data_IF_226724573900
#
_entry.id   IF_226724573900
#
_cell.length_a   1.000
_cell.length_b   1.000
_cell.length_c   1.000
_cell.angle_alpha   90.00
_cell.angle_beta   90.00
_cell.angle_gamma   90.00
#
_symmetry.space_group_name_H-M   'P 1'
#
loop_
_entity.id
_entity.type
_entity.pdbx_description
1 polymer ?
#
# COMPACT_ATOMS: atom_id res chain seq x y z
N UNK A 1 59.06 -22.31 14.90
CA UNK A 1 57.66 -21.86 14.35
C UNK A 1 56.43 -22.51 15.19
N UNK A 2 55.76 -22.30 16.11
CA UNK A 2 54.39 -22.62 16.04
C UNK A 2 53.47 -21.51 16.17
N UNK A 3 52.39 -22.34 15.09
CA UNK A 3 50.71 -21.32 14.84
C UNK A 3 50.16 -20.61 15.93
N UNK A 4 50.01 -19.50 15.71
CA UNK A 4 49.25 -19.12 16.91
C UNK A 4 47.45 -18.98 16.65
N UNK A 5 46.87 -19.81 15.92
CA UNK A 5 45.79 -19.33 15.09
C UNK A 5 44.68 -20.22 15.60
N UNK A 6 45.04 -21.40 16.20
CA UNK A 6 43.83 -22.07 16.58
C UNK A 6 43.28 -21.88 17.57
N UNK A 7 44.19 -21.13 18.91
CA UNK A 7 43.19 -20.52 20.08
C UNK A 7 42.41 -19.23 19.95
N UNK A 8 42.28 -18.31 18.66
CA UNK A 8 41.51 -17.60 18.55
C UNK A 8 40.56 -17.76 17.65
N UNK A 9 39.96 -18.73 17.11
CA UNK A 9 38.97 -19.56 16.70
C UNK A 9 37.62 -19.91 17.46
N UNK A 10 38.09 -20.54 18.78
CA UNK A 10 37.70 -21.43 19.82
C UNK A 10 37.31 -20.37 20.90
N UNK A 11 37.80 -19.17 21.03
CA UNK A 11 38.05 -18.21 22.24
C UNK A 11 36.79 -17.06 21.36
N UNK A 12 37.28 -17.41 20.03
CA UNK A 12 36.10 -16.27 19.04
C UNK A 12 34.40 -16.98 19.36
N UNK A 13 34.03 -18.32 18.89
CA UNK A 13 33.37 -19.40 19.23
C UNK A 13 32.72 -19.29 20.21
N UNK A 14 33.53 -19.71 21.45
CA UNK A 14 33.06 -19.25 22.50
C UNK A 14 32.37 -18.02 23.30
N UNK A 15 33.72 -16.87 22.53
CA UNK A 15 32.85 -15.49 22.69
C UNK A 15 31.33 -15.61 21.99
N UNK A 16 30.96 -15.91 20.60
CA UNK A 16 29.91 -15.51 19.94
C UNK A 16 28.84 -16.63 20.59
N UNK A 17 28.51 -18.05 21.04
CA UNK A 17 28.02 -18.32 22.14
C UNK A 17 27.73 -18.09 23.21
N UNK A 18 28.54 -16.96 24.14
CA UNK A 18 28.44 -16.66 25.13
C UNK A 18 27.81 -15.44 25.04
N UNK A 19 27.00 -14.54 23.52
CA UNK A 19 26.51 -13.61 23.59
C UNK A 19 25.32 -14.15 23.86
N UNK A 20 24.51 -14.18 24.95
CA UNK A 20 23.15 -13.83 25.38
C UNK A 20 22.37 -13.06 24.25
N UNK A 21 21.79 -13.37 23.21
CA UNK A 21 20.68 -12.60 22.80
C UNK A 21 19.56 -12.08 23.64
N UNK A 22 19.80 -11.09 23.31
CA UNK A 22 19.06 -10.17 24.39
C UNK A 22 17.71 -10.55 23.79
N UNK A 23 16.56 -11.36 25.27
CA UNK A 23 15.12 -11.71 24.75
C UNK A 23 14.85 -10.52 24.44
N UNK A 24 13.44 -10.67 23.03
CA UNK A 24 13.36 -9.81 22.17
C UNK A 24 12.03 -9.25 23.36
N UNK A 25 12.13 -7.80 23.07
CA UNK A 25 11.53 -7.05 23.99
C UNK A 25 9.74 -6.75 23.43
N UNK A 26 8.97 -7.40 24.38
CA UNK A 26 7.77 -8.00 23.84
C UNK A 26 6.51 -7.26 24.00
N UNK A 27 7.27 -5.65 25.06
CA UNK A 27 6.10 -4.72 25.66
C UNK A 27 6.47 -3.78 24.45
N UNK A 28 7.79 -3.32 23.77
CA UNK A 28 7.85 -2.36 22.64
C UNK A 28 7.21 -2.93 21.37
N UNK A 29 7.01 -4.37 20.83
CA UNK A 29 6.23 -5.00 20.08
C UNK A 29 4.88 -4.25 20.18
N UNK A 30 4.43 -4.95 21.45
CA UNK A 30 3.02 -4.33 21.58
C UNK A 30 2.06 -3.00 21.28
N UNK A 31 3.48 -2.07 21.76
CA UNK A 31 3.47 -0.85 21.57
C UNK A 31 3.32 -0.53 20.48
N UNK A 32 4.28 -0.81 19.51
CA UNK A 32 4.12 -0.57 18.02
C UNK A 32 3.42 -1.24 17.01
N UNK A 33 2.97 -2.41 17.50
CA UNK A 33 1.37 -2.91 17.02
C UNK A 33 0.41 -1.96 17.30
N UNK A 34 0.07 -1.34 18.64
CA UNK A 34 -1.32 -0.06 18.77
C UNK A 34 -0.77 1.03 17.95
N UNK A 35 0.74 1.85 17.83
CA UNK A 35 0.70 2.38 17.02
C UNK A 35 0.33 2.37 15.81
N UNK A 36 0.55 0.79 14.91
CA UNK A 36 0.56 1.25 13.88
C UNK A 36 -1.25 0.92 13.29
N UNK A 37 -1.74 0.05 14.20
CA UNK A 37 -3.19 -0.18 14.37
C UNK A 37 -4.08 1.39 14.33
N UNK A 38 -3.96 2.44 15.42
CA UNK A 38 -4.34 3.65 15.12
C UNK A 38 -3.39 4.74 13.48
N UNK A 39 -2.37 4.23 13.44
CA UNK A 39 -2.48 4.63 11.66
C UNK A 39 -2.90 3.91 10.75
N UNK A 40 -3.15 2.39 10.95
CA UNK A 40 -3.95 2.13 9.39
C UNK A 40 -5.54 2.57 9.20
N UNK A 41 -5.74 2.86 10.54
CA UNK A 41 -7.39 3.56 10.89
C UNK A 41 -7.31 4.75 10.44
N UNK A 42 -6.37 5.78 10.76
CA UNK A 42 -6.49 6.95 9.88
C UNK A 42 -5.95 6.99 8.34
N UNK A 43 -5.23 6.23 7.73
CA UNK A 43 -5.24 5.83 6.51
C UNK A 43 -6.39 5.85 6.01
N UNK A 44 -6.96 4.22 6.68
CA UNK A 44 -9.05 4.41 5.86
C UNK A 44 -9.39 5.65 6.01
N UNK A 45 -9.36 6.04 7.37
CA UNK A 45 -10.35 7.91 7.38
C UNK A 45 -9.97 8.58 5.60
N UNK A 46 -8.72 8.70 5.97
CA UNK A 46 -8.30 9.60 4.68
C UNK A 46 -8.44 8.85 3.64
N UNK A 47 -8.37 7.64 2.88
CA UNK A 47 -8.77 7.14 2.09
C UNK A 47 -10.57 7.18 1.43
N UNK A 48 -11.32 7.16 2.81
CA UNK A 48 -12.53 7.82 2.66
C UNK A 48 -13.48 8.94 2.56
N UNK A 49 -12.07 10.09 3.42
CA UNK A 49 -12.38 11.48 2.68
C UNK A 49 -11.95 11.73 1.59
N UNK A 50 -11.19 11.42 0.93
CA UNK A 50 -10.89 11.27 -0.55
C UNK A 50 -11.55 10.87 -1.22
N UNK A 51 -12.49 9.57 -1.16
CA UNK A 51 -13.50 8.88 -2.12
C UNK A 51 -14.50 10.08 -2.14
N UNK A 52 -14.99 10.62 -0.60
CA UNK A 52 -15.83 11.78 -0.54
C UNK A 52 -15.43 13.00 -1.18
N UNK A 53 -14.76 14.06 -1.49
CA UNK A 53 -13.84 14.49 -2.48
C UNK A 53 -14.30 14.36 -3.74
N UNK A 54 -13.71 13.25 -3.89
CA UNK A 54 -13.79 13.04 -5.24
C UNK A 54 -15.05 12.36 -6.05
N UNK A 55 -16.09 11.99 -5.13
CA UNK A 55 -17.50 11.58 -5.14
C UNK A 55 -18.09 13.29 -5.65
N UNK A 56 -17.88 13.99 -5.15
CA UNK A 56 -18.81 15.54 -4.68
C UNK A 56 -17.98 16.51 -6.27
N UNK A 57 -17.03 15.83 -6.56
CA UNK A 57 -15.94 16.64 -7.79
C UNK A 57 -17.02 16.47 -8.69
N UNK A 58 -16.98 14.76 -9.15
CA UNK A 58 -17.89 14.10 -10.15
C UNK A 58 -18.95 14.73 -10.34
N UNK A 59 -19.95 14.41 -9.14
CA UNK A 59 -20.89 14.57 -8.94
C UNK A 59 -21.36 16.63 -9.48
N UNK A 60 -20.50 17.94 -8.98
CA UNK A 60 -20.84 18.61 -9.25
C UNK A 60 -20.49 18.73 -10.88
N UNK A 61 -19.50 18.26 -11.42
CA UNK A 61 -19.27 17.98 -12.96
C UNK A 61 -20.66 17.38 -13.76
N UNK A 62 -20.93 16.52 -13.45
CA UNK A 62 -22.01 16.21 -14.04
C UNK A 62 -23.32 16.90 -14.02
N UNK A 63 -23.23 17.00 -12.56
CA UNK A 63 -24.65 18.54 -13.04
C UNK A 63 -24.67 19.54 -13.57
N UNK A 64 -23.22 20.16 -13.35
CA UNK A 64 -23.27 21.38 -14.41
C UNK A 64 -22.92 21.55 -16.13
N UNK A 65 -22.45 19.89 -16.33
CA UNK A 65 -22.29 20.07 -18.06
C UNK A 65 -23.20 20.28 -18.83
N UNK A 66 -23.63 20.68 -19.48
CA UNK A 66 -24.50 20.90 -20.55
C UNK A 66 -24.14 20.23 -21.52
N UNK A 67 -24.86 18.68 -21.43
CA UNK A 67 -24.79 17.90 -22.78
C UNK A 67 -23.55 16.58 -22.37
N UNK A 68 -23.65 15.63 -22.48
CA UNK A 68 -23.06 14.28 -22.13
C UNK A 68 -22.52 13.79 -23.72
N UNK A 69 -20.94 13.24 -23.19
CA UNK A 69 -20.21 12.90 -24.22
C UNK A 69 -19.63 11.72 -23.57
N UNK A 70 -18.69 11.00 -24.85
CA UNK A 70 -18.83 9.12 -25.03
C UNK A 70 -17.89 9.29 -23.31
N UNK A 71 -16.72 10.49 -23.30
CA UNK A 71 -15.63 10.69 -22.58
C UNK A 71 -16.25 10.42 -20.97
N UNK A 72 -17.35 11.19 -20.56
CA UNK A 72 -17.85 11.28 -19.54
C UNK A 72 -18.65 10.05 -19.03
N UNK A 73 -19.08 8.84 -19.88
CA UNK A 73 -19.12 7.13 -19.51
C UNK A 73 -18.10 6.70 -19.63
N UNK A 74 -16.87 6.96 -19.83
CA UNK A 74 -15.71 6.05 -19.68
C UNK A 74 -15.09 6.89 -18.11
N UNK A 75 -15.01 8.33 -17.83
CA UNK A 75 -14.97 8.48 -16.51
C UNK A 75 -16.02 8.23 -15.74
N UNK A 76 -17.42 8.36 -15.92
CA UNK A 76 -18.42 7.61 -14.60
C UNK A 76 -17.82 5.54 -14.37
N UNK A 77 -17.21 5.30 -15.39
CA UNK A 77 -17.17 3.75 -14.93
C UNK A 77 -15.66 3.49 -14.80
N UNK A 78 -15.07 4.02 -14.73
CA UNK A 78 -13.41 4.84 -14.09
C UNK A 78 -13.79 4.80 -12.83
N UNK A 79 -14.70 5.81 -12.08
CA UNK A 79 -15.20 6.17 -10.95
C UNK A 79 -15.88 5.21 -10.10
N UNK A 80 -16.71 4.39 -11.02
CA UNK A 80 -17.42 3.31 -10.22
C UNK A 80 -16.57 1.95 -10.02
N UNK A 81 -15.51 1.59 -10.79
CA UNK A 81 -14.66 0.73 -10.64
C UNK A 81 -13.51 1.28 -9.66
N UNK A 82 -13.66 2.28 -9.59
CA UNK A 82 -12.90 3.04 -8.27
C UNK A 82 -13.30 3.02 -6.53
N UNK A 83 -15.02 3.34 -6.89
CA UNK A 83 -15.61 3.16 -5.43
C UNK A 83 -15.59 1.74 -5.28
N UNK A 84 -15.74 0.62 -6.34
CA UNK A 84 -15.60 -0.86 -6.42
C UNK A 84 -14.91 -1.40 -5.65
N UNK A 85 -13.85 -0.70 -6.23
CA UNK A 85 -12.02 -1.29 -5.42
C UNK A 85 -11.58 -0.86 -4.09
N UNK A 86 -11.93 0.29 -3.89
CA UNK A 86 -12.03 0.95 -2.64
C UNK A 86 -12.63 0.01 -1.54
N UNK A 87 -14.32 -0.01 -1.45
CA UNK A 87 -15.36 -0.79 -1.18
C UNK A 87 -14.53 -2.58 -1.16
N UNK A 88 -14.39 -3.00 -1.94
CA UNK A 88 -13.63 -4.14 -1.92
C UNK A 88 -12.29 -3.81 -0.61
N UNK A 89 -11.27 -3.63 -1.22
CA UNK A 89 -10.23 -3.03 -0.09
C UNK A 89 -10.73 -2.82 1.56
N UNK A 90 -11.47 -1.91 1.34
CA UNK A 90 -11.93 -1.76 3.06
C UNK A 90 -12.78 -2.97 3.75
N UNK A 91 -13.55 -3.68 2.86
CA UNK A 91 -13.94 -4.77 3.27
C UNK A 91 -12.73 -6.09 4.04
N UNK A 92 -12.04 -6.80 2.64
CA UNK A 92 -11.17 -7.33 2.89
C UNK A 92 -10.24 -7.04 4.03
N UNK A 93 -10.05 -5.33 4.56
CA UNK A 93 -8.67 -4.81 5.59
C UNK A 93 -9.55 -4.56 6.87
N UNK A 94 -10.91 -5.08 7.08
CA UNK A 94 -11.85 -5.31 8.34
C UNK A 94 -11.21 -6.44 9.60
N UNK A 95 -10.80 -6.95 8.75
CA UNK A 95 -10.39 -8.39 10.12
C UNK A 95 -8.94 -8.15 10.44
N UNK A 96 -8.34 -7.22 9.53
CA UNK A 96 -7.25 -7.21 9.95
C UNK A 96 -7.02 -5.69 11.27
N UNK A 97 -8.08 -4.92 11.20
CA UNK A 97 -8.57 -3.83 12.31
C UNK A 97 -8.87 -4.39 13.64
N UNK A 98 -8.91 -5.36 13.93
CA UNK A 98 -9.41 -5.96 15.75
C UNK A 98 -8.33 -6.08 16.64
N UNK A 99 -7.52 -5.39 17.21
CA UNK A 99 -6.24 -5.44 18.20
C UNK A 99 -7.49 -6.74 19.35
N UNK A 100 -7.08 -7.63 18.98
CA UNK A 100 -7.29 -8.86 20.03
C UNK A 100 -5.71 -8.44 21.07
N UNK A 101 -5.78 -8.48 22.40
CA UNK A 101 -4.55 -9.08 22.82
C UNK A 101 -4.57 -10.73 22.34
N UNK A 102 -3.26 -10.74 21.99
CA UNK A 102 -2.86 -12.23 21.25
C UNK A 102 -1.31 -12.51 22.04
N UNK A 103 -0.95 -13.91 22.21
CA UNK A 103 0.06 -14.24 22.87
C UNK A 103 1.44 -13.98 22.07
N UNK A 104 2.69 -13.94 22.36
CA UNK A 104 4.07 -13.21 21.82
C UNK A 104 3.50 -13.58 20.56
N UNK A 105 3.50 -15.09 19.94
CA UNK A 105 3.62 -15.41 18.85
C UNK A 105 2.58 -15.10 18.07
N UNK A 106 1.24 -15.33 18.25
CA UNK A 106 0.24 -14.95 17.89
C UNK A 106 0.20 -13.51 17.27
N UNK A 107 0.77 -12.70 17.74
CA UNK A 107 1.09 -11.30 17.34
C UNK A 107 2.52 -11.08 15.90
N UNK A 108 3.31 -11.94 16.19
CA UNK A 108 4.28 -12.41 14.94
C UNK A 108 3.73 -12.92 13.64
N UNK A 109 3.38 -13.93 14.18
CA UNK A 109 2.17 -14.39 12.64
C UNK A 109 1.13 -13.09 12.68
N UNK A 110 0.78 -12.49 13.29
CA UNK A 110 -0.32 -11.96 12.62
C UNK A 110 0.15 -10.67 12.08
N UNK A 111 1.21 -10.16 12.75
CA UNK A 111 2.13 -8.88 12.02
C UNK A 111 2.82 -9.42 10.64
N UNK A 112 3.03 -10.81 10.66
CA UNK A 112 3.61 -11.35 8.98
C UNK A 112 2.44 -11.20 8.26
N UNK A 113 1.29 -11.78 8.63
CA UNK A 113 0.08 -11.64 7.54
C UNK A 113 -0.40 -10.04 7.42
N UNK A 114 -0.50 -9.37 8.18
CA UNK A 114 -0.69 -8.30 7.99
C UNK A 114 0.37 -7.54 6.67
N UNK A 115 1.93 -7.72 7.20
CA UNK A 115 2.76 -7.36 6.29
C UNK A 115 2.56 -8.09 4.82
N UNK A 116 1.98 -9.50 4.80
CA UNK A 116 1.70 -10.13 3.33
C UNK A 116 1.04 -9.20 2.42
N UNK A 117 -0.24 -9.53 3.12
CA UNK A 117 -1.26 -8.58 3.03
C UNK A 117 -1.69 -7.10 2.72
N UNK A 118 -0.41 -6.14 3.29
CA UNK A 118 -0.70 -4.99 3.12
C UNK A 118 0.35 -5.17 1.43
N UNK A 119 1.45 -6.09 0.97
CA UNK A 119 1.94 -6.28 0.24
C UNK A 119 1.04 -6.38 -1.45
N UNK A 120 0.51 -7.10 -0.66
CA UNK A 120 -0.76 -7.58 -2.07
C UNK A 120 -1.46 -6.38 -2.40
N UNK A 121 -2.21 -6.23 -1.45
CA UNK A 121 -3.50 -4.47 -1.92
C UNK A 121 -2.14 -3.55 -2.03
N UNK A 122 -1.34 -3.49 -1.74
CA UNK A 122 -0.39 -2.13 -2.13
C UNK A 122 0.15 -2.75 -3.98
N UNK A 123 0.33 -4.27 -3.99
CA UNK A 123 0.60 -4.04 -6.08
C UNK A 123 -0.53 -4.11 -6.61
N UNK A 124 -1.71 -4.69 -6.05
CA UNK A 124 -2.89 -4.67 -6.62
C UNK A 124 -3.50 -3.34 -6.90
N UNK A 125 -3.32 -2.71 -6.05
CA UNK A 125 -3.93 -1.30 -6.04
C UNK A 125 -2.95 -0.18 -6.97
N UNK A 126 -1.51 -0.76 -7.09
CA UNK A 126 -0.32 -0.01 -7.78
C UNK A 126 -1.18 -0.52 -9.56
N UNK A 127 -1.17 -1.58 -9.96
CA UNK A 127 -1.53 -1.82 -11.11
C UNK A 127 -3.16 -1.47 -11.31
N UNK A 128 -3.94 -1.09 -10.43
CA UNK A 128 -5.61 -0.94 -10.77
C UNK A 128 -5.74 0.51 -11.10
N UNK A 129 -5.09 1.49 -10.06
CA UNK A 129 -4.41 2.73 -10.61
C UNK A 129 -3.86 2.57 -11.80
N UNK A 130 -2.59 2.02 -12.31
CA UNK A 130 -1.91 2.15 -13.18
C UNK A 130 -2.47 2.08 -14.58
N UNK A 131 -3.55 1.15 -14.59
CA UNK A 131 -4.43 0.58 -15.61
C UNK A 131 -5.49 1.84 -15.97
N UNK A 132 -6.06 2.11 -14.64
CA UNK A 132 -7.17 3.28 -14.97
C UNK A 132 -6.42 4.29 -15.43
N UNK A 133 -5.36 4.94 -14.84
CA UNK A 133 -4.29 5.66 -16.31
C UNK A 133 -4.67 5.52 -17.42
N UNK A 134 -4.07 4.33 -17.54
CA UNK A 134 -3.49 3.95 -19.07
C UNK A 134 -5.14 3.98 -19.84
N UNK A 135 -5.94 4.02 -19.31
CA UNK A 135 -7.68 4.04 -20.21
C UNK A 135 -7.73 5.70 -20.11
N UNK A 136 -7.93 6.33 -19.22
CA UNK A 136 -7.78 7.63 -19.09
C UNK A 136 -7.18 8.63 -19.78
N UNK A 137 -5.96 8.22 -20.21
CA UNK A 137 -4.64 8.82 -21.26
C UNK A 137 -5.30 8.43 -22.73
N UNK A 138 -5.16 6.85 -22.52
CA UNK A 138 -5.92 6.55 -23.77
C UNK A 138 -7.25 7.20 -24.61
N UNK A 139 -8.41 7.13 -23.66
CA UNK A 139 -9.52 7.99 -23.97
C UNK A 139 -9.34 9.25 -24.21
N UNK A 140 -8.62 10.11 -23.44
CA UNK A 140 -8.37 11.84 -23.78
C UNK A 140 -7.55 11.46 -24.98
N UNK A 141 -6.90 11.19 -25.60
CA UNK A 141 -5.70 10.95 -26.85
C UNK A 141 -6.30 10.70 -27.89
N UNK A 142 -8.07 9.84 -27.81
CA UNK A 142 -8.83 9.52 -29.04
C UNK A 142 -9.82 10.74 -28.71
N UNK A 143 -10.18 11.42 -27.28
CA UNK A 143 -10.95 12.55 -27.81
C UNK A 143 -9.90 13.41 -28.58
N UNK A 144 -9.19 13.95 -28.29
CA UNK A 144 -7.81 14.60 -29.35
C UNK A 144 -8.01 14.64 -30.56
N UNK A 145 -7.99 13.32 -30.79
CA UNK A 145 -7.95 12.90 -32.05
C UNK A 145 -9.19 13.28 -32.94
N UNK A 146 -10.24 13.33 -32.35
CA UNK A 146 -11.93 13.47 -32.77
C UNK A 146 -12.26 11.99 -32.91
N UNK A 147 -11.76 11.08 -33.24
CA UNK A 147 -12.16 9.57 -32.54
C UNK A 147 -13.63 10.00 -31.75
N UNK A 148 -13.22 10.06 -30.68
CA UNK A 148 -14.60 9.97 -29.41
C UNK A 148 -15.78 11.05 -29.67
N UNK A 149 -15.21 11.97 -29.85
CA UNK A 149 -16.46 13.13 -30.40
C UNK A 149 -15.57 14.37 -30.54
N UNK A 150 -15.93 15.58 -31.31
CA UNK A 150 -14.84 16.52 -31.99
C UNK A 150 -14.77 17.29 -30.43
N UNK A 151 -13.72 17.84 -30.33
CA UNK A 151 -12.77 18.20 -29.45
C UNK A 151 -13.35 19.49 -28.72
N UNK A 152 -14.20 19.10 -27.35
CA UNK A 152 -14.64 19.89 -26.27
C UNK A 152 -13.89 20.56 -25.88
N UNK A 153 -13.94 21.91 -25.36
CA UNK A 153 -13.37 23.05 -24.65
C UNK A 153 -13.32 22.44 -22.72
N UNK A 154 -13.94 20.96 -22.75
CA UNK A 154 -13.82 20.55 -21.22
C UNK A 154 -12.72 19.71 -21.59
N UNK A 155 -11.63 20.47 -20.52
CA UNK A 155 -9.94 20.01 -20.97
C UNK A 155 -10.12 18.23 -19.64
N UNK A 156 -10.47 17.24 -20.27
CA UNK A 156 -9.76 16.07 -19.55
C UNK A 156 -8.20 16.20 -19.82
N UNK A 157 -7.67 16.09 -20.70
CA UNK A 157 -6.38 16.49 -20.81
C UNK A 157 -5.69 16.84 -19.79
N UNK A 158 -5.94 18.22 -18.93
CA UNK A 158 -5.78 18.88 -17.98
C UNK A 158 -6.03 18.33 -16.76
N UNK A 159 -6.84 17.74 -16.41
CA UNK A 159 -7.43 16.56 -15.20
C UNK A 159 -6.13 15.37 -15.44
N UNK A 160 -6.14 15.07 -16.56
CA UNK A 160 -4.74 13.76 -16.94
C UNK A 160 -3.67 14.09 -16.90
N UNK A 161 -2.75 15.43 -17.25
CA UNK A 161 -1.69 16.23 -16.97
C UNK A 161 -1.60 16.86 -15.44
N UNK A 162 -2.21 17.15 -14.63
CA UNK A 162 -2.71 17.31 -13.33
C UNK A 162 -2.09 15.92 -12.46
N UNK A 163 -2.89 15.09 -12.81
CA UNK A 163 -2.95 13.67 -12.02
C UNK A 163 -1.49 13.07 -12.28
N UNK A 164 -0.74 13.20 -13.85
CA UNK A 164 0.59 12.63 -13.98
C UNK A 164 1.50 12.77 -12.45
N UNK A 165 1.69 13.50 -12.08
CA UNK A 165 2.84 13.89 -10.92
C UNK A 165 2.24 12.56 -10.07
N UNK A 166 0.74 12.42 -9.30
CA UNK A 166 0.15 11.76 -8.75
C UNK A 166 0.68 10.09 -9.39
N UNK A 167 0.38 9.70 -10.17
CA UNK A 167 0.87 8.44 -10.94
C UNK A 167 2.51 8.29 -10.28
N UNK A 168 3.25 9.28 -10.71
CA UNK A 168 4.56 8.73 -10.20
C UNK A 168 5.18 8.89 -9.16
N UNK A 169 4.77 9.91 -8.16
CA UNK A 169 4.34 9.70 -6.35
C UNK A 169 4.03 8.15 -6.25
N UNK A 170 2.95 7.97 -6.71
CA UNK A 170 2.49 6.75 -6.25
C UNK A 170 3.04 5.49 -6.50
N UNK A 171 3.93 5.33 -7.51
CA UNK A 171 5.06 4.00 -8.23
C UNK A 171 6.08 5.05 -7.24
N UNK A 172 6.74 5.99 -7.04
CA UNK A 172 7.73 5.47 -5.94
C UNK A 172 7.38 5.10 -4.47
N UNK A 173 6.70 5.83 -4.05
CA UNK A 173 5.78 4.92 -2.80
C UNK A 173 5.71 3.73 -2.68
N UNK A 174 5.08 3.33 -4.10
CA UNK A 174 5.14 2.20 -4.10
C UNK A 174 6.39 0.81 -3.81
N UNK A 175 7.17 1.28 -4.73
CA UNK A 175 8.47 0.90 -4.53
C UNK A 175 9.56 1.40 -3.07
N UNK A 176 9.43 2.47 -2.43
CA UNK A 176 9.52 2.22 -0.71
C UNK A 176 8.60 1.93 0.02
N UNK A 177 7.83 1.81 -0.02
CA UNK A 177 6.89 0.76 0.86
C UNK A 177 7.43 -0.93 0.66
N UNK A 178 7.27 -1.44 -0.66
CA UNK A 178 7.89 -2.43 -1.01
C UNK A 178 8.85 -2.85 -0.47
N UNK A 179 10.01 -2.14 -0.73
CA UNK A 179 11.23 -2.61 0.45
C UNK A 179 11.41 -2.45 1.82
N UNK A 180 10.96 -1.81 2.06
CA UNK A 180 10.53 -1.24 3.66
C UNK A 180 9.63 -2.64 4.10
N UNK A 181 8.69 -2.61 3.59
CA UNK A 181 7.92 -4.02 4.35
C UNK A 181 8.69 -5.31 4.15
N UNK A 182 9.56 -5.68 2.54
CA UNK A 182 10.03 -7.06 2.77
C UNK A 182 11.00 -7.36 3.79
N UNK A 183 11.90 -6.05 3.93
CA UNK A 183 13.05 -5.94 5.25
C UNK A 183 12.29 -5.86 6.67
N UNK A 184 11.01 -5.77 7.01
CA UNK A 184 10.15 -6.19 7.86
C UNK A 184 9.76 -7.48 7.68
N UNK A 185 9.24 -8.26 6.98
CA UNK A 185 9.18 -9.70 6.57
C UNK A 185 10.16 -10.24 7.37
N UNK A 186 11.39 -10.14 6.80
CA UNK A 186 12.60 -11.08 7.07
C UNK A 186 12.92 -11.10 8.56
N UNK A 187 12.38 -9.13 9.18
CA UNK A 187 12.96 -9.64 10.65
C UNK A 187 11.98 -10.19 11.11
N UNK A 188 10.52 -9.98 11.00
CA UNK A 188 9.73 -10.85 12.04
C UNK A 188 9.78 -12.49 11.66
N UNK A 189 10.47 -12.39 10.58
CA UNK A 189 10.70 -14.27 10.19
C UNK A 189 11.82 -14.76 11.16
N UNK A 190 12.99 -14.01 11.09
CA UNK A 190 13.84 -14.26 12.32
C UNK A 190 13.06 -14.48 13.68
N UNK A 191 12.75 -13.46 14.27
CA UNK A 191 11.50 -13.17 15.52
C UNK A 191 10.95 -14.50 15.69
N UNK A 192 10.12 -14.86 14.70
CA UNK A 192 9.40 -16.37 14.38
C UNK A 192 10.37 -17.83 14.89
N UNK A 193 11.42 -17.72 14.01
CA UNK A 193 12.03 -18.90 14.27
C UNK A 193 12.72 -18.97 15.79
N UNK A 194 13.54 -17.47 16.53
CA UNK A 194 13.90 -17.39 17.93
C UNK A 194 12.58 -18.30 18.99
N UNK A 195 11.51 -17.74 18.44
CA UNK A 195 10.45 -18.20 19.73
C UNK A 195 10.06 -19.05 19.27
N UNK A 196 10.64 -19.71 18.47
CA UNK A 196 10.17 -21.86 18.06
C UNK A 196 11.55 -23.06 18.27
N UNK A 197 12.66 -21.95 18.84
CA UNK A 197 13.70 -22.30 19.38
C UNK A 197 13.96 -22.46 20.97
#
# INVERSE_FOLDING_TARGET
MNAPHEESWDALDTLWRSQTVAPPDLDRLQREARVRGWRLQAIVAIEWLSLLVVTAMVWRFVALKPGWQTIDTVVLALYACAVAFTLWTARNRRGLWQERALAPRALVEREIERARSSLRFWSMNSRVTGLMFVVLAAATLAETAGVLAPPGRGSWSTVALINLPLVIVSRILHRRRSRTLGARLERLRGLAEQLDA
#
